data_IF_498170636158
#
_entry.id   IF_498170636158
#
_cell.length_a   1.000
_cell.length_b   1.000
_cell.length_c   1.000
_cell.angle_alpha   90.00
_cell.angle_beta   90.00
_cell.angle_gamma   90.00
#
_symmetry.space_group_name_H-M   'P 1'
#
loop_
_entity.id
_entity.type
_entity.pdbx_description
1 polymer ?
#
# COMPACT_ATOMS: atom_id res chain seq x y z
N UNK A 1 22.96 69.32 -12.29
CA UNK A 1 21.79 68.69 -12.75
C UNK A 1 22.34 67.38 -12.81
N UNK A 2 21.68 66.94 -11.73
CA UNK A 2 22.41 65.11 -11.31
C UNK A 2 21.00 64.17 -11.95
N UNK A 3 20.78 63.89 -12.85
CA UNK A 3 19.44 62.99 -13.11
C UNK A 3 19.60 61.87 -13.51
N UNK A 4 19.37 61.18 -12.23
CA UNK A 4 19.72 59.98 -12.20
C UNK A 4 18.00 59.48 -12.10
N UNK A 5 17.80 58.14 -13.31
CA UNK A 5 16.28 58.50 -13.36
C UNK A 5 16.35 57.43 -12.58
N UNK A 6 14.56 57.07 -12.19
CA UNK A 6 14.13 56.13 -11.42
C UNK A 6 14.67 54.47 -12.07
N UNK A 7 14.86 53.91 -11.09
CA UNK A 7 15.56 52.43 -11.43
C UNK A 7 13.76 51.38 -11.30
N UNK A 8 13.31 51.13 -12.56
CA UNK A 8 12.62 50.45 -12.87
C UNK A 8 11.73 49.41 -11.63
N UNK A 9 10.82 49.08 -11.19
CA UNK A 9 10.66 48.31 -10.40
C UNK A 9 10.85 46.80 -10.94
N UNK A 10 11.91 45.77 -10.22
CA UNK A 10 12.14 44.55 -10.39
C UNK A 10 10.66 43.86 -10.94
N UNK A 11 10.25 43.11 -11.83
CA UNK A 11 9.07 42.54 -12.24
C UNK A 11 9.18 41.52 -11.24
N UNK A 12 7.90 41.01 -10.59
CA UNK A 12 7.78 40.13 -9.39
C UNK A 12 7.98 38.75 -10.40
N UNK A 13 8.85 37.70 -10.20
CA UNK A 13 9.13 36.48 -10.99
C UNK A 13 7.40 36.03 -10.81
N UNK A 14 6.92 35.66 -11.60
CA UNK A 14 5.90 34.63 -12.02
C UNK A 14 6.34 33.47 -11.42
N UNK A 15 5.55 33.21 -10.32
CA UNK A 15 5.66 31.64 -9.90
C UNK A 15 4.95 30.72 -10.94
N UNK A 16 6.36 30.32 -11.53
CA UNK A 16 5.91 28.89 -12.80
C UNK A 16 4.58 28.21 -12.31
N UNK A 17 3.96 27.56 -13.46
CA UNK A 17 2.84 26.59 -12.93
C UNK A 17 3.24 25.17 -12.55
N UNK A 18 4.34 25.07 -12.43
CA UNK A 18 5.12 23.79 -12.11
C UNK A 18 5.92 24.06 -10.24
N UNK A 19 5.69 23.20 -9.71
CA UNK A 19 5.50 23.24 -8.57
C UNK A 19 7.09 23.06 -8.04
N UNK A 20 7.58 23.62 -6.87
CA UNK A 20 9.16 23.85 -6.82
C UNK A 20 9.98 23.38 -5.19
N UNK A 21 8.99 22.16 -4.77
CA UNK A 21 9.24 21.24 -3.59
C UNK A 21 8.06 19.91 -4.07
N UNK A 22 8.60 18.88 -3.80
CA UNK A 22 7.51 17.74 -3.48
C UNK A 22 5.53 18.05 -2.87
N UNK A 23 5.78 18.39 -1.79
CA UNK A 23 5.11 19.29 -1.12
C UNK A 23 4.08 19.86 -1.89
N UNK A 24 4.70 20.35 -2.84
CA UNK A 24 4.01 21.60 -3.92
C UNK A 24 3.45 21.23 -4.87
N UNK A 25 3.51 20.12 -4.70
CA UNK A 25 3.45 18.78 -6.73
C UNK A 25 1.94 18.41 -6.28
N UNK A 26 1.20 18.10 -4.81
CA UNK A 26 -0.09 17.50 -4.03
C UNK A 26 -0.77 18.80 -4.18
N UNK A 27 -1.48 19.27 -4.81
CA UNK A 27 -2.26 20.48 -4.28
C UNK A 27 -3.39 19.64 -3.89
N UNK A 28 -3.65 18.20 -4.20
CA UNK A 28 -4.80 17.66 -3.49
C UNK A 28 -4.37 16.89 -1.95
N UNK A 29 -3.57 17.59 -1.26
CA UNK A 29 -3.03 17.43 0.19
C UNK A 29 -3.54 18.67 0.97
N UNK A 30 -4.09 19.37 0.21
CA UNK A 30 -5.05 21.10 0.64
C UNK A 30 -6.54 21.19 0.11
N UNK A 31 -7.17 20.10 0.29
CA UNK A 31 -8.61 19.97 -0.32
C UNK A 31 -9.76 21.26 -0.21
N UNK A 32 -9.47 22.28 0.70
CA UNK A 32 -10.26 23.23 1.00
C UNK A 32 -9.79 24.47 -0.21
N UNK A 33 -8.51 24.17 -1.07
CA UNK A 33 -7.36 24.94 -1.83
C UNK A 33 -7.86 24.67 -3.00
N UNK A 34 -7.88 23.40 -3.50
CA UNK A 34 -7.84 23.13 -4.88
C UNK A 34 -8.88 21.74 -4.99
N UNK A 35 -10.25 22.06 -4.79
CA UNK A 35 -11.39 21.27 -5.20
C UNK A 35 -11.67 21.10 -6.21
N UNK A 36 -11.64 21.75 -7.56
CA UNK A 36 -11.67 21.42 -8.85
C UNK A 36 -10.76 20.65 -9.44
N UNK A 37 -9.44 20.29 -8.62
CA UNK A 37 -8.78 19.36 -9.08
C UNK A 37 -8.87 18.38 -8.72
N UNK A 38 -9.04 18.41 -7.20
CA UNK A 38 -9.36 16.60 -6.57
C UNK A 38 -10.45 16.17 -7.33
N UNK A 39 -11.96 16.93 -7.84
CA UNK A 39 -12.93 16.44 -8.69
C UNK A 39 -12.78 15.84 -9.86
N UNK A 40 -11.40 16.45 -10.10
CA UNK A 40 -11.18 16.18 -11.74
C UNK A 40 -10.29 14.83 -11.76
N UNK A 41 -9.76 14.71 -10.78
CA UNK A 41 -8.96 13.66 -10.52
C UNK A 41 -9.65 11.98 -10.13
N UNK A 42 -10.17 12.83 -9.96
CA UNK A 42 -11.74 11.31 -9.04
C UNK A 42 -12.58 11.29 -10.41
N UNK A 43 -13.00 11.94 -11.34
CA UNK A 43 -13.46 11.84 -12.55
C UNK A 43 -12.95 11.09 -13.10
N UNK A 44 -11.49 10.97 -13.08
CA UNK A 44 -10.36 10.04 -14.27
C UNK A 44 -10.53 8.69 -13.50
N UNK A 45 -11.01 8.47 -12.60
CA UNK A 45 -10.87 7.23 -12.30
C UNK A 45 -9.68 7.15 -11.30
N UNK A 46 -8.19 8.63 -11.12
CA UNK A 46 -7.64 8.14 -10.58
C UNK A 46 -7.82 9.00 -8.85
N UNK A 47 -7.39 8.46 -7.96
CA UNK A 47 -7.41 8.86 -6.30
C UNK A 47 -6.22 9.96 -6.19
N UNK A 48 -6.82 11.19 -5.62
CA UNK A 48 -5.92 11.87 -5.12
C UNK A 48 -5.25 11.73 -4.29
N UNK A 49 -4.05 12.69 -4.52
CA UNK A 49 -2.73 12.42 -3.33
C UNK A 49 -3.15 12.71 -1.72
N UNK A 50 -3.63 11.96 -0.75
CA UNK A 50 -3.60 11.77 0.46
C UNK A 50 -5.09 11.69 0.53
N UNK A 51 -5.97 10.92 -0.56
CA UNK A 51 -7.32 10.16 -0.44
C UNK A 51 -6.94 9.25 -0.90
N UNK A 52 -7.72 7.90 -0.50
CA UNK A 52 -7.97 6.66 -1.18
C UNK A 52 -9.15 6.14 -1.07
N UNK A 53 -9.74 6.05 -2.68
CA UNK A 53 -10.39 5.85 -3.61
C UNK A 53 -10.87 4.29 -3.04
N UNK A 54 -11.34 3.46 -2.35
CA UNK A 54 -11.24 1.82 -1.81
C UNK A 54 -11.92 1.62 -3.15
N UNK A 55 -11.63 0.45 -3.86
CA UNK A 55 -11.99 -0.26 -5.05
C UNK A 55 -12.45 -1.18 -4.84
N UNK A 56 -13.88 -1.56 -5.85
CA UNK A 56 -15.07 -2.45 -5.66
C UNK A 56 -15.79 -2.58 -4.07
N UNK A 57 -15.63 -1.74 -3.58
CA UNK A 57 -16.50 -1.33 -2.52
C UNK A 57 -17.47 -1.62 -2.22
N UNK A 58 -18.86 -1.72 -3.10
CA UNK A 58 -20.20 -2.38 -3.20
C UNK A 58 -20.20 -3.85 -3.21
N UNK A 59 -19.02 -4.52 -4.18
CA UNK A 59 -19.24 -5.79 -4.40
C UNK A 59 -18.51 -6.40 -3.45
N UNK A 60 -17.88 -5.97 -2.83
CA UNK A 60 -17.17 -6.13 -1.64
C UNK A 60 -18.14 -6.64 -0.15
N UNK A 61 -18.89 -5.65 -0.05
CA UNK A 61 -19.60 -5.76 1.01
C UNK A 61 -21.01 -6.25 0.59
N UNK A 62 -21.52 -6.45 -0.46
CA UNK A 62 -22.35 -7.47 -1.20
C UNK A 62 -22.35 -8.92 -0.92
N UNK A 63 -20.98 -9.25 -1.15
CA UNK A 63 -20.51 -10.56 -0.91
C UNK A 63 -20.37 -10.74 0.61
N UNK A 64 -20.41 -9.88 1.28
CA UNK A 64 -20.18 -10.37 2.97
C UNK A 64 -21.48 -10.10 3.49
N UNK A 65 -22.75 -9.62 3.04
CA UNK A 65 -23.81 -9.86 3.29
C UNK A 65 -24.05 -8.82 5.15
N UNK A 66 -23.37 -8.16 5.49
CA UNK A 66 -23.14 -7.23 6.18
C UNK A 66 -24.78 -6.66 6.86
N UNK A 67 -25.00 -6.98 8.27
CA UNK A 67 -25.88 -6.47 9.12
C UNK A 67 -25.64 -5.67 10.07
N UNK A 68 -26.76 -4.80 10.70
CA UNK A 68 -26.25 -4.54 12.50
C UNK A 68 -26.23 -5.54 12.92
N UNK A 69 -24.94 -5.22 13.87
CA UNK A 69 -24.83 -6.37 14.91
C UNK A 69 -23.64 -6.76 15.25
N UNK A 70 -23.18 -6.95 13.32
CA UNK A 70 -22.25 -8.28 12.72
C UNK A 70 -20.86 -7.95 13.71
N UNK A 71 -20.01 -8.17 14.17
CA UNK A 71 -18.55 -8.37 14.63
C UNK A 71 -18.07 -8.87 13.12
N UNK A 72 -16.86 -8.27 13.31
CA UNK A 72 -15.88 -8.59 11.96
C UNK A 72 -14.56 -8.06 12.16
N UNK A 73 -13.57 -8.69 10.84
CA UNK A 73 -11.81 -8.53 10.94
C UNK A 73 -12.28 -7.71 9.50
N UNK A 74 -11.17 -6.67 9.12
CA UNK A 74 -10.95 -6.08 8.27
C UNK A 74 -9.31 -6.19 8.27
N UNK A 75 -9.18 -7.18 7.46
CA UNK A 75 -7.50 -7.96 7.93
C UNK A 75 -6.10 -6.82 7.69
N UNK A 76 -6.56 -6.04 6.77
CA UNK A 76 -5.60 -4.79 5.75
C UNK A 76 -6.13 -3.61 5.83
N UNK A 77 -6.59 -2.81 7.20
CA UNK A 77 -6.87 -2.14 7.68
C UNK A 77 -6.74 -0.51 6.48
N UNK A 78 -5.45 -0.51 6.23
CA UNK A 78 -4.84 0.42 5.21
C UNK A 78 -5.48 2.01 5.72
N UNK A 79 -5.98 2.43 4.56
CA UNK A 79 -6.38 3.71 4.72
C UNK A 79 -7.84 3.90 5.67
N UNK A 80 -8.68 2.80 5.57
CA UNK A 80 -9.78 2.95 6.33
C UNK A 80 -10.71 3.18 5.83
N UNK A 81 -10.78 2.86 4.39
CA UNK A 81 -11.83 3.44 3.42
C UNK A 81 -13.37 2.24 3.67
N UNK A 82 -12.83 0.97 3.34
CA UNK A 82 -13.60 0.34 3.27
C UNK A 82 -13.82 -0.08 4.89
N UNK A 83 -13.20 -0.06 6.43
CA UNK A 83 -13.22 -0.10 7.43
C UNK A 83 -14.76 1.01 7.53
N UNK A 84 -14.44 2.15 7.21
CA UNK A 84 -15.71 3.10 7.68
C UNK A 84 -17.18 1.89 6.79
N UNK A 85 -17.16 1.59 5.50
CA UNK A 85 -17.96 1.39 4.80
C UNK A 85 -18.51 0.01 5.54
N UNK A 86 -17.70 -0.56 6.12
CA UNK A 86 -18.51 -1.57 7.05
C UNK A 86 -19.07 -1.03 8.25
N UNK A 87 -18.29 -0.38 8.94
CA UNK A 87 -18.74 0.25 10.37
C UNK A 87 -20.42 0.98 9.50
N UNK A 88 -20.45 1.11 8.83
CA UNK A 88 -21.89 2.22 8.00
C UNK A 88 -22.68 1.04 8.10
N UNK A 89 -22.41 -0.17 7.83
CA UNK A 89 -23.58 -1.36 7.50
C UNK A 89 -23.63 -1.85 8.84
N UNK A 90 -22.65 -2.42 9.63
CA UNK A 90 -22.76 -3.07 11.10
C UNK A 90 -23.07 -2.23 12.05
N UNK A 91 -23.32 -0.89 12.38
CA UNK A 91 -23.81 -0.33 12.89
C UNK A 91 -25.15 -0.27 12.79
N UNK A 92 -26.38 -0.05 14.17
CA UNK A 92 -25.60 0.12 15.68
C UNK A 92 -25.03 -1.49 16.39
N UNK A 93 -24.28 -1.45 17.15
CA UNK A 93 -24.00 -2.57 17.86
C UNK A 93 -23.06 -3.81 17.35
N UNK A 94 -22.78 -3.25 15.68
CA UNK A 94 -21.70 -4.03 15.34
C UNK A 94 -19.97 -3.49 15.70
N UNK A 95 -19.28 -4.81 15.44
CA UNK A 95 -17.46 -4.25 16.12
C UNK A 95 -16.95 -4.86 15.18
N UNK A 96 -15.81 -3.93 14.72
CA UNK A 96 -14.79 -4.16 13.51
C UNK A 96 -13.43 -4.11 14.43
N UNK A 97 -12.47 -5.17 13.73
CA UNK A 97 -10.92 -5.21 14.21
C UNK A 97 -10.49 -4.82 13.22
N UNK A 98 -9.50 -4.16 13.18
CA UNK A 98 -8.92 -3.51 11.93
C UNK A 98 -7.39 -3.94 11.78
N UNK A 99 -6.92 -4.76 11.34
CA UNK A 99 -5.57 -5.38 11.42
C UNK A 99 -4.39 -4.59 10.48
N UNK A 100 -3.54 -3.98 10.70
CA UNK A 100 -2.56 -3.81 10.11
C UNK A 100 -0.95 -3.57 10.36
N UNK A 101 -0.18 -4.19 9.87
CA UNK A 101 1.70 -4.24 9.90
C UNK A 101 2.43 -2.64 9.99
N UNK A 102 1.70 -1.66 9.06
CA UNK A 102 1.91 -0.50 8.96
C UNK A 102 1.84 0.69 10.46
N UNK A 103 3.29 0.30 10.73
CA UNK A 103 3.38 1.34 12.24
C UNK A 103 3.37 2.87 12.25
N UNK A 104 3.27 3.54 10.75
CA UNK A 104 3.18 4.59 10.13
C UNK A 104 1.73 5.37 10.12
N UNK A 105 1.42 4.32 8.90
CA UNK A 105 -0.47 4.40 8.53
C UNK A 105 -1.17 3.97 9.81
N UNK A 106 -1.49 3.22 10.16
CA UNK A 106 -2.67 2.56 11.17
C UNK A 106 -3.16 3.52 12.35
N UNK A 107 -1.92 4.37 13.37
CA UNK A 107 -2.50 5.25 13.73
C UNK A 107 -3.31 6.59 13.49
N UNK A 108 -2.83 6.74 12.04
CA UNK A 108 -3.55 7.79 11.58
C UNK A 108 -4.49 7.55 11.15
N UNK A 109 -4.75 6.09 10.54
CA UNK A 109 -6.26 5.67 10.29
C UNK A 109 -7.18 5.49 11.21
N UNK A 110 -6.67 4.64 12.66
CA UNK A 110 -7.08 4.95 13.86
C UNK A 110 -7.98 6.11 14.06
N UNK A 111 -7.25 6.96 13.97
CA UNK A 111 -7.69 8.25 14.00
C UNK A 111 -8.70 9.18 13.56
N UNK A 112 -8.17 8.83 11.93
CA UNK A 112 -9.84 9.12 11.12
C UNK A 112 -10.95 8.35 11.09
N UNK A 113 -11.16 7.27 11.48
CA UNK A 113 -12.25 6.71 12.29
C UNK A 113 -12.58 6.85 13.29
N UNK A 114 -11.76 7.25 14.45
CA UNK A 114 -12.54 7.79 15.62
C UNK A 114 -13.15 9.11 15.52
N UNK A 115 -12.31 10.19 14.24
CA UNK A 115 -13.00 11.74 14.34
C UNK A 115 -14.33 11.44 13.06
N UNK A 116 -14.57 9.95 12.87
CA UNK A 116 -15.56 9.63 11.92
C UNK A 116 -17.06 9.25 12.88
N UNK A 117 -16.77 8.88 13.94
CA UNK A 117 -18.19 8.40 15.30
C UNK A 117 -17.62 7.30 15.68
N UNK A 118 -16.60 6.42 14.94
CA UNK A 118 -16.56 5.29 15.54
C UNK A 118 -15.79 5.17 17.16
N UNK A 119 -16.23 4.90 18.03
CA UNK A 119 -15.44 5.08 19.39
C UNK A 119 -14.87 3.69 19.65
N UNK A 120 -14.63 3.34 20.57
CA UNK A 120 -13.62 1.92 21.50
C UNK A 120 -14.67 0.76 21.14
N UNK A 121 -16.02 1.43 21.21
CA UNK A 121 -17.06 0.38 21.72
C UNK A 121 -17.29 -0.61 20.18
N UNK A 122 -17.26 -0.27 18.82
CA UNK A 122 -17.82 -0.66 18.03
C UNK A 122 -16.02 -0.84 16.88
N UNK A 123 -15.46 0.19 16.97
CA UNK A 123 -13.91 0.11 16.32
C UNK A 123 -12.28 -0.16 16.81
N UNK A 124 -12.05 -1.61 17.17
CA UNK A 124 -10.73 -0.95 17.22
C UNK A 124 -9.34 -1.49 16.34
N UNK A 125 -8.27 -1.06 16.33
CA UNK A 125 -7.05 -0.76 15.24
C UNK A 125 -5.77 -2.13 16.00
N UNK A 126 -5.33 -2.63 15.64
CA UNK A 126 -4.95 -3.88 15.93
C UNK A 126 -3.27 -4.41 15.02
N UNK A 127 -2.09 -3.75 15.94
CA UNK A 127 -0.71 -3.80 14.88
C UNK A 127 -0.97 -5.03 14.71
N UNK A 128 -1.16 -5.72 14.03
CA UNK A 128 -0.77 -7.06 13.38
C UNK A 128 -0.64 -7.87 12.02
N UNK A 129 -0.55 -8.41 11.34
CA UNK A 129 -0.03 -9.62 10.23
C UNK A 129 -1.14 -10.39 10.35
N UNK A 130 -2.06 -10.17 9.14
CA UNK A 130 -3.32 -10.84 8.96
C UNK A 130 -3.14 -12.02 9.67
N UNK A 131 -1.96 -13.52 9.40
CA UNK A 131 -1.48 -14.63 9.58
C UNK A 131 -1.59 -14.78 10.79
N UNK A 132 -1.60 -13.73 11.94
CA UNK A 132 -2.19 -13.90 13.35
C UNK A 132 -3.47 -13.47 13.46
N UNK A 133 -4.40 -13.20 12.94
CA UNK A 133 -6.04 -13.58 12.91
C UNK A 133 -6.55 -14.29 14.10
N UNK A 134 -6.24 -15.40 14.01
CA UNK A 134 -6.64 -16.47 15.15
C UNK A 134 -6.03 -15.23 16.70
N UNK A 135 -4.84 -15.95 16.50
CA UNK A 135 -4.40 -14.98 17.91
C UNK A 135 -4.78 -13.59 18.22
N UNK A 136 -5.21 -12.74 17.50
CA UNK A 136 -5.73 -11.79 17.54
C UNK A 136 -7.23 -11.77 18.53
N UNK A 137 -7.61 -12.66 17.36
CA UNK A 137 -9.20 -12.92 17.68
C UNK A 137 -9.31 -13.85 19.58
N UNK A 138 -7.81 -15.09 19.40
CA UNK A 138 -8.22 -15.04 20.80
C UNK A 138 -7.20 -14.76 21.77
N UNK A 139 -6.78 -13.68 22.12
CA UNK A 139 -6.95 -12.48 22.80
C UNK A 139 -7.94 -11.72 23.09
N UNK A 140 -8.91 -11.70 22.85
CA UNK A 140 -9.67 -10.79 22.95
C UNK A 140 -11.18 -11.56 23.57
N UNK A 141 -10.99 -12.97 23.49
CA UNK A 141 -11.61 -14.36 23.78
C UNK A 141 -13.03 -14.42 22.62
N UNK A 142 -12.93 -13.75 21.58
CA UNK A 142 -13.64 -14.07 20.47
C UNK A 142 -13.90 -15.36 19.27
N UNK A 143 -14.66 -16.55 19.73
CA UNK A 143 -14.58 -17.71 18.84
C UNK A 143 -14.74 -17.42 17.83
N UNK A 144 -15.08 -16.56 16.79
CA UNK A 144 -15.11 -16.37 15.80
C UNK A 144 -15.87 -15.04 15.47
N UNK A 145 -15.96 -14.72 14.05
CA UNK A 145 -16.66 -13.30 13.35
C UNK A 145 -17.52 -14.17 12.58
N UNK A 146 -18.40 -12.68 12.22
CA UNK A 146 -19.49 -13.09 11.35
C UNK A 146 -18.77 -13.01 9.89
N UNK A 147 -18.05 -12.09 9.35
CA UNK A 147 -16.91 -11.84 8.55
C UNK A 147 -15.86 -11.42 8.47
N UNK A 148 -14.77 -12.02 7.72
CA UNK A 148 -13.55 -11.02 7.47
C UNK A 148 -13.42 -10.23 6.35
N UNK A 149 -13.02 -8.98 5.52
CA UNK A 149 -12.14 -8.94 4.98
C UNK A 149 -10.91 -8.50 4.31
N UNK A 150 -10.10 -8.55 3.12
CA UNK A 150 -9.02 -8.10 3.19
C UNK A 150 -9.03 -7.87 1.24
N UNK A 151 -7.89 -6.59 1.70
CA UNK A 151 -7.58 -5.76 0.46
C UNK A 151 -6.10 -6.45 0.23
N UNK A 152 -5.72 -7.18 -0.97
CA UNK A 152 -4.26 -7.87 -0.35
C UNK A 152 -3.28 -6.46 -1.13
N UNK A 153 -2.08 -6.65 -1.10
CA UNK A 153 -1.20 -5.86 -1.47
C UNK A 153 -0.56 -4.35 -0.81
N UNK A 154 -0.23 -3.60 -1.61
CA UNK A 154 -0.09 -2.01 -0.99
C UNK A 154 -1.05 -1.38 -1.01
N UNK A 155 -0.75 -0.56 0.22
CA UNK A 155 -2.12 0.75 0.18
C UNK A 155 -0.89 2.08 -0.72
N UNK A 156 -1.93 2.64 -1.03
CA UNK A 156 -1.66 4.24 -2.15
C UNK A 156 -0.50 4.93 -0.77
N UNK A 157 -0.75 4.94 0.28
CA UNK A 157 -0.13 5.50 0.99
C UNK A 157 1.81 5.30 1.07
N UNK A 158 1.50 4.08 0.78
CA UNK A 158 2.90 3.58 0.73
C UNK A 158 3.56 3.69 -0.66
N UNK A 159 2.55 3.26 -1.81
CA UNK A 159 3.33 3.59 -2.86
C UNK A 159 3.58 5.51 -3.21
N UNK A 160 2.89 6.14 -2.99
CA UNK A 160 2.85 7.81 -2.90
C UNK A 160 3.73 8.24 -2.26
N UNK A 161 4.30 8.45 -0.99
CA UNK A 161 5.68 8.47 -0.31
C UNK A 161 6.64 7.60 -0.43
N UNK A 162 7.75 8.36 -1.41
CA UNK A 162 8.99 7.87 -1.33
C UNK A 162 9.94 7.41 -0.55
N UNK A 163 9.64 8.43 0.65
CA UNK A 163 10.26 7.75 1.68
C UNK A 163 10.27 6.06 2.33
N UNK A 164 9.19 5.78 1.23
CA UNK A 164 8.85 4.01 1.75
C UNK A 164 9.19 3.27 1.05
N UNK A 165 9.75 3.63 -0.50
CA UNK A 165 10.68 2.84 -1.39
C UNK A 165 9.73 2.28 -2.20
N UNK A 166 8.51 1.79 -2.39
CA UNK A 166 7.85 1.42 -2.73
C UNK A 166 7.69 1.52 -4.74
N UNK A 167 8.29 2.99 -4.56
CA UNK A 167 8.08 2.87 -6.28
C UNK A 167 9.43 3.21 -6.88
N UNK A 168 9.41 3.31 -8.45
CA UNK A 168 10.97 3.92 -8.96
C UNK A 168 10.56 5.68 -9.56
N UNK A 169 9.36 5.98 -9.63
CA UNK A 169 8.99 7.04 -10.32
C UNK A 169 9.68 8.13 -9.66
N UNK A 170 9.71 7.84 -8.43
CA UNK A 170 10.77 9.40 -7.42
C UNK A 170 11.94 8.38 -6.83
N UNK A 171 12.69 9.16 -6.47
CA UNK A 171 13.61 8.13 -5.92
C UNK A 171 13.63 8.59 -4.30
N UNK A 172 13.58 7.31 -3.42
CA UNK A 172 13.49 7.06 -2.46
C UNK A 172 14.44 5.91 -2.20
N UNK A 173 14.69 5.49 -0.60
CA UNK A 173 15.35 4.31 -0.38
C UNK A 173 15.06 3.26 -0.16
N UNK A 174 15.69 2.44 -1.07
CA UNK A 174 15.34 1.02 -1.21
C UNK A 174 14.76 0.38 -0.17
N UNK A 175 13.54 0.49 0.36
CA UNK A 175 13.12 -0.33 1.62
C UNK A 175 11.85 -1.28 1.42
N UNK A 176 10.89 -0.68 0.98
CA UNK A 176 9.56 -1.36 0.58
C UNK A 176 9.04 -2.29 1.55
N UNK A 177 9.37 -2.12 2.88
CA UNK A 177 8.86 -2.66 3.97
C UNK A 177 7.82 -2.22 4.28
N UNK A 178 6.51 -2.82 4.56
CA UNK A 178 5.02 -2.89 4.64
C UNK A 178 5.26 -2.29 6.54
N UNK A 179 6.13 -3.06 7.20
CA UNK A 179 6.53 -2.84 8.88
C UNK A 179 7.86 -2.03 8.68
N UNK A 180 8.22 -1.01 8.58
CA UNK A 180 9.60 -0.26 8.50
C UNK A 180 10.40 -0.56 9.93
N UNK A 181 9.61 -1.33 10.61
CA UNK A 181 10.46 -1.14 11.99
C UNK A 181 11.25 -2.86 12.73
N UNK A 182 10.35 -3.22 11.56
CA UNK A 182 10.69 -5.15 11.39
C UNK A 182 11.45 -5.84 10.09
N UNK A 183 12.14 -6.53 10.27
CA UNK A 183 12.35 -7.31 8.95
C UNK A 183 14.11 -6.53 8.26
N UNK A 184 14.69 -7.14 7.18
CA UNK A 184 15.22 -6.88 6.27
C UNK A 184 14.84 -5.38 5.53
N UNK A 185 15.34 -4.26 5.03
CA UNK A 185 14.74 -3.47 3.43
C UNK A 185 15.02 -4.44 2.50
N UNK A 186 14.51 -3.63 1.48
CA UNK A 186 14.86 -4.04 0.19
C UNK A 186 16.13 -4.30 -0.36
N UNK A 187 17.22 -3.18 0.05
CA UNK A 187 18.20 -3.03 0.08
C UNK A 187 19.23 -4.07 0.50
N UNK A 188 18.98 -4.28 2.13
CA UNK A 188 19.63 -5.43 2.68
C UNK A 188 19.09 -6.49 2.58
N UNK A 189 18.30 -6.78 1.95
CA UNK A 189 17.86 -8.20 1.77
C UNK A 189 18.73 -8.58 0.31
N UNK A 190 18.73 -7.62 -0.93
CA UNK A 190 19.34 -7.92 -2.34
C UNK A 190 20.97 -7.67 -1.96
N UNK A 191 21.41 -6.70 -0.92
CA UNK A 191 22.65 -7.34 -0.74
C UNK A 191 23.10 -8.81 -0.19
N UNK A 192 22.22 -9.77 0.61
CA UNK A 192 22.36 -11.19 1.06
C UNK A 192 21.69 -11.92 0.66
N UNK A 193 20.95 -11.48 -0.60
CA UNK A 193 20.45 -12.70 -1.21
C UNK A 193 21.17 -13.54 -2.32
N UNK A 194 21.28 -14.91 -2.59
CA UNK A 194 21.59 -15.60 -3.33
C UNK A 194 21.39 -15.25 -4.94
N UNK A 195 22.25 -15.54 -6.05
CA UNK A 195 21.20 -15.62 -7.39
C UNK A 195 20.61 -17.02 -7.66
N UNK A 196 20.44 -17.63 -7.14
CA UNK A 196 20.03 -18.75 -7.37
C UNK A 196 17.94 -18.61 -6.19
N UNK A 197 18.53 -18.05 -5.05
CA UNK A 197 17.15 -17.27 -4.22
C UNK A 197 16.46 -15.98 -4.87
N UNK A 198 17.16 -15.23 -5.29
CA UNK A 198 16.57 -14.24 -6.19
C UNK A 198 15.96 -14.60 -7.36
N UNK A 199 16.43 -15.41 -8.31
CA UNK A 199 15.57 -16.09 -9.52
C UNK A 199 14.46 -16.64 -9.14
N UNK A 200 14.62 -17.31 -8.25
CA UNK A 200 13.46 -18.25 -7.79
C UNK A 200 12.22 -17.07 -7.13
N UNK A 201 12.77 -15.80 -6.35
CA UNK A 201 11.52 -15.11 -6.12
C UNK A 201 11.15 -14.39 -7.31
N UNK A 202 11.78 -14.05 -8.53
CA UNK A 202 11.45 -13.53 -9.50
C UNK A 202 10.44 -14.15 -10.21
N UNK A 203 10.71 -15.45 -10.32
CA UNK A 203 10.01 -16.68 -10.65
C UNK A 203 8.31 -16.54 -10.30
N UNK A 204 8.73 -17.06 -8.52
CA UNK A 204 7.47 -17.61 -8.14
C UNK A 204 6.78 -16.81 -7.93
N UNK A 205 7.27 -15.37 -7.39
CA UNK A 205 6.18 -13.79 -7.38
C UNK A 205 6.10 -12.90 -7.95
N UNK A 206 6.73 -12.93 -9.30
CA UNK A 206 6.10 -12.20 -10.42
C UNK A 206 6.22 -12.73 -11.80
N UNK A 207 6.47 -13.97 -11.72
CA UNK A 207 6.66 -14.99 -13.41
C UNK A 207 7.35 -13.71 -14.26
N UNK A 208 8.19 -13.55 -13.80
CA UNK A 208 9.32 -12.39 -14.69
C UNK A 208 10.06 -13.75 -15.30
N UNK A 209 9.72 -13.53 -16.67
CA UNK A 209 10.51 -14.33 -17.94
C UNK A 209 12.10 -14.48 -17.81
N UNK A 210 12.70 -13.07 -17.41
CA UNK A 210 14.55 -13.27 -17.46
C UNK A 210 14.81 -13.22 -16.26
N UNK A 211 14.59 -13.84 -14.90
CA UNK A 211 14.44 -14.31 -13.72
C UNK A 211 16.25 -14.35 -13.64
N UNK A 212 16.91 -16.02 -14.40
CA UNK A 212 18.06 -16.14 -14.01
C UNK A 212 18.87 -14.77 -14.28
N UNK A 213 18.89 -14.56 -15.29
CA UNK A 213 19.57 -13.31 -15.92
C UNK A 213 19.58 -11.82 -15.21
N UNK A 214 18.25 -11.29 -14.70
CA UNK A 214 18.06 -9.88 -13.71
C UNK A 214 19.06 -10.36 -11.98
N UNK A 215 19.01 -11.93 -12.09
CA UNK A 215 19.28 -12.22 -10.79
C UNK A 215 20.81 -12.12 -10.78
N UNK A 216 21.71 -12.72 -11.59
CA UNK A 216 22.87 -12.85 -11.87
C UNK A 216 23.22 -11.21 -11.99
N UNK A 217 22.41 -10.15 -12.45
CA UNK A 217 22.80 -8.75 -12.39
C UNK A 217 23.20 -8.04 -11.48
N UNK A 218 21.68 -8.70 -10.10
CA UNK A 218 21.33 -8.24 -9.05
C UNK A 218 21.35 -8.35 -7.56
N UNK A 219 21.52 -9.56 -7.35
CA UNK A 219 21.89 -10.20 -6.54
C UNK A 219 23.14 -9.83 -5.89
N UNK A 220 23.23 -9.87 -4.15
CA UNK A 220 24.67 -9.35 -3.87
C UNK A 220 25.27 -7.58 -4.10
N UNK A 221 24.12 -7.27 -4.90
CA UNK A 221 24.40 -5.49 -4.89
C UNK A 221 24.21 -4.92 -3.85
N UNK A 222 24.51 -3.49 -4.21
CA UNK A 222 24.10 -2.65 -3.09
C UNK A 222 23.41 -1.73 -4.04
N UNK A 223 22.08 -0.86 -3.87
CA UNK A 223 21.42 0.54 -4.34
C UNK A 223 20.99 1.06 -3.20
N UNK A 224 21.45 2.30 -3.23
CA UNK A 224 20.85 3.04 -1.93
C UNK A 224 19.40 3.76 -2.38
N UNK A 225 19.23 3.83 -3.80
CA UNK A 225 17.76 4.11 -4.09
C UNK A 225 17.06 3.53 -5.37
N UNK A 226 15.24 3.82 -5.25
CA UNK A 226 14.99 2.55 -5.86
C UNK A 226 14.86 3.28 -7.27
N UNK A 227 15.62 4.62 -7.53
CA UNK A 227 15.77 4.84 -8.72
C UNK A 227 17.20 4.11 -9.48
N UNK A 228 17.83 4.02 -8.90
CA UNK A 228 19.01 3.37 -8.92
C UNK A 228 19.26 1.77 -9.57
N UNK A 229 18.06 1.77 -8.22
CA UNK A 229 18.10 0.19 -8.53
C UNK A 229 17.02 -0.27 -9.93
N UNK A 230 16.13 0.67 -10.34
CA UNK A 230 15.26 0.49 -11.52
C UNK A 230 16.43 0.43 -12.55
N UNK A 231 16.91 1.46 -12.60
CA UNK A 231 18.45 2.09 -13.43
C UNK A 231 19.61 0.44 -13.80
N UNK A 232 19.82 -0.17 -12.92
CA UNK A 232 20.13 -1.46 -12.62
C UNK A 232 19.81 -2.88 -13.60
N UNK A 233 18.18 -2.27 -13.17
CA UNK A 233 17.32 -3.68 -13.66
C UNK A 233 17.33 -3.01 -15.42
N UNK A 234 16.85 -1.76 -15.57
CA UNK A 234 16.79 -1.88 -17.13
C UNK A 234 18.33 -1.90 -17.81
N UNK A 235 19.65 -2.04 -17.28
CA UNK A 235 20.60 -1.88 -17.76
C UNK A 235 21.19 -3.55 -18.53
N UNK A 236 20.53 -4.38 -17.45
CA UNK A 236 20.50 -5.77 -17.57
C UNK A 236 19.35 -6.43 -18.59
N UNK A 237 18.66 -5.52 -18.96
CA UNK A 237 17.64 -5.99 -20.41
C UNK A 237 18.37 -5.76 -21.38
N UNK A 238 18.10 -7.05 -22.78
CA UNK A 238 18.60 -6.81 -23.97
C UNK A 238 17.50 -6.36 -24.45
N UNK A 239 16.72 -5.89 -24.72
CA UNK A 239 15.69 -5.96 -25.36
C UNK A 239 15.45 -4.07 -26.22
N UNK A 240 15.25 -3.55 -26.85
CA UNK A 240 15.07 -2.25 -27.27
C UNK A 240 13.59 -1.71 -27.19
N UNK A 241 12.99 -2.21 -26.65
CA UNK A 241 11.04 -2.41 -26.23
C UNK A 241 11.51 -1.52 -24.86
N UNK A 242 10.36 -0.23 -25.31
CA UNK A 242 10.54 0.51 -23.68
C UNK A 242 9.54 -0.02 -22.53
N UNK A 243 8.35 -0.86 -23.22
CA UNK A 243 6.99 -0.97 -22.66
C UNK A 243 7.75 -2.37 -21.87
N UNK A 244 8.30 -3.12 -22.58
CA UNK A 244 9.09 -4.34 -21.58
C UNK A 244 9.76 -4.38 -20.65
N UNK A 245 10.55 -3.20 -21.27
CA UNK A 245 11.52 -2.75 -19.74
C UNK A 245 10.95 -2.26 -18.87
N UNK A 246 10.27 -1.61 -18.84
CA UNK A 246 9.28 -1.25 -17.69
C UNK A 246 8.27 -2.35 -16.86
N UNK A 247 7.66 -2.70 -17.35
CA UNK A 247 6.96 -4.20 -16.99
C UNK A 247 8.02 -5.08 -16.33
N UNK A 248 9.46 -5.34 -16.89
CA UNK A 248 10.26 -6.08 -16.07
C UNK A 248 10.40 -5.66 -14.50
N UNK A 249 11.00 -4.36 -14.81
CA UNK A 249 10.70 -3.22 -13.56
C UNK A 249 10.02 -3.36 -12.63
N UNK A 250 8.71 -3.71 -13.37
CA UNK A 250 7.36 -3.42 -12.58
C UNK A 250 7.63 -4.89 -11.82
N UNK A 251 7.72 -6.10 -12.62
CA UNK A 251 7.92 -7.03 -11.85
C UNK A 251 8.57 -7.39 -10.81
N UNK A 252 10.32 -6.99 -11.26
CA UNK A 252 10.88 -7.29 -10.07
C UNK A 252 11.00 -6.33 -8.53
N UNK A 253 10.53 -5.50 -8.43
CA UNK A 253 9.75 -4.51 -7.67
C UNK A 253 8.46 -5.53 -6.77
N UNK A 254 7.87 -5.76 -7.22
CA UNK A 254 6.51 -6.82 -6.93
C UNK A 254 7.42 -8.09 -6.13
N UNK A 255 8.38 -8.87 -7.01
CA UNK A 255 8.90 -10.22 -6.64
C UNK A 255 9.55 -9.75 -5.04
N UNK A 256 10.26 -8.60 -5.33
CA UNK A 256 11.18 -8.04 -4.45
C UNK A 256 10.16 -7.60 -2.62
N UNK A 257 9.08 -7.00 -3.15
CA UNK A 257 8.45 -6.23 -2.60
C UNK A 257 7.46 -7.99 -1.93
N UNK A 258 7.34 -8.87 -2.21
CA UNK A 258 6.31 -9.40 -1.92
C UNK A 258 7.57 -10.18 -0.83
N UNK A 259 9.06 -10.89 -1.56
CA UNK A 259 9.93 -11.53 -0.15
C UNK A 259 10.40 -10.85 0.81
N UNK A 260 10.76 -9.05 0.40
CA UNK A 260 10.39 -9.22 1.94
C UNK A 260 9.63 -8.67 2.54
N UNK A 261 8.08 -8.90 2.42
CA UNK A 261 7.50 -8.72 3.13
C UNK A 261 6.76 -10.30 3.27
N UNK A 262 7.31 -11.06 3.04
CA UNK A 262 6.37 -12.53 3.20
C UNK A 262 5.38 -12.92 2.68
N UNK A 263 4.76 -12.13 1.86
CA UNK A 263 3.46 -11.67 1.55
C UNK A 263 2.48 -12.98 1.64
N UNK A 264 3.00 -13.72 0.53
CA UNK A 264 2.51 -15.47 0.49
C UNK A 264 2.44 -16.29 1.61
N UNK A 265 3.41 -16.32 2.29
CA UNK A 265 3.64 -16.86 3.56
C UNK A 265 2.31 -16.32 4.56
N UNK A 266 2.67 -15.32 4.13
CA UNK A 266 1.42 -14.62 5.05
C UNK A 266 0.17 -15.26 4.58
N UNK A 267 0.34 -14.97 3.77
CA UNK A 267 -1.54 -15.47 2.51
C UNK A 267 -2.00 -17.07 3.27
N UNK A 268 -1.02 -17.87 3.13
CA UNK A 268 -1.43 -19.19 2.99
C UNK A 268 -1.62 -19.33 4.44
N UNK A 269 -0.76 -18.74 5.63
CA UNK A 269 -0.63 -19.12 7.02
C UNK A 269 -2.35 -18.39 7.36
N UNK A 270 -2.82 -17.60 6.31
CA UNK A 270 -4.43 -16.64 6.48
C UNK A 270 -5.50 -17.25 6.53
N UNK A 271 -4.93 -18.15 4.90
CA UNK A 271 -6.33 -18.79 4.50
C UNK A 271 -6.36 -20.32 5.21
N UNK A 272 -5.37 -20.69 5.75
CA UNK A 272 -5.54 -21.73 6.67
C UNK A 272 -6.18 -21.66 8.24
N UNK A 273 -5.90 -20.33 8.66
CA UNK A 273 -6.61 -19.66 10.10
C UNK A 273 -8.34 -19.89 10.11
N UNK A 274 -8.52 -18.86 8.36
CA UNK A 274 -10.08 -18.64 8.20
C UNK A 274 -11.27 -19.47 8.70
N UNK A 275 -11.57 -21.25 9.03
CA UNK A 275 -11.98 -21.97 8.89
C UNK A 275 -12.57 -22.00 10.30
N UNK A 276 -11.59 -21.23 11.26
CA UNK A 276 -11.34 -21.56 12.88
C UNK A 276 -11.87 -19.84 13.41
N UNK A 277 -11.49 -19.00 12.13
CA UNK A 277 -11.76 -17.36 12.80
C UNK A 277 -13.50 -17.45 12.10
N UNK A 278 -14.36 -18.04 11.78
CA UNK A 278 -15.31 -17.61 11.55
C UNK A 278 -16.58 -18.80 12.13
N UNK A 279 -17.58 -17.86 12.42
CA UNK A 279 -19.03 -18.42 12.73
C UNK A 279 -19.37 -18.89 11.89
N UNK A 280 -20.52 -20.22 12.10
CA UNK A 280 -21.31 -20.87 10.96
C UNK A 280 -21.87 -19.67 9.79
N UNK A 281 -21.75 -19.79 8.95
CA UNK A 281 -22.20 -18.87 8.06
C UNK A 281 -21.26 -17.94 7.65
N UNK A 282 -20.47 -17.69 8.36
CA UNK A 282 -19.46 -16.63 8.31
C UNK A 282 -18.78 -16.45 6.79
N UNK A 283 -19.04 -14.87 6.20
CA UNK A 283 -18.40 -15.14 5.08
C UNK A 283 -16.90 -14.33 4.66
N UNK A 284 -15.76 -14.16 4.08
CA UNK A 284 -15.27 -13.98 3.70
C UNK A 284 -14.97 -13.23 2.21
N UNK A 285 -14.57 -11.92 2.54
CA UNK A 285 -14.01 -10.94 0.82
C UNK A 285 -13.04 -10.42 0.72
N UNK A 286 -11.97 -11.26 0.26
CA UNK A 286 -10.85 -10.91 -0.40
C UNK A 286 -10.84 -10.22 -1.68
N UNK A 287 -10.15 -9.24 -1.78
CA UNK A 287 -9.43 -8.90 -3.13
C UNK A 287 -8.17 -9.01 -3.41
N UNK A 288 -7.89 -9.50 -4.33
CA UNK A 288 -6.26 -9.82 -5.17
C UNK A 288 -5.89 -9.34 -6.07
N UNK A 289 -4.95 -8.66 -6.16
CA UNK A 289 -4.02 -7.74 -7.58
C UNK A 289 -3.34 -8.50 -8.37
N UNK A 290 -2.88 -9.59 -8.05
CA UNK A 290 -2.00 -10.34 -9.17
C UNK A 290 -2.47 -11.65 -8.97
N UNK A 291 -2.25 -12.38 -10.15
CA UNK A 291 -2.52 -14.21 -9.82
C UNK A 291 -1.59 -15.14 -9.39
N UNK A 292 -0.89 -14.35 -8.66
CA UNK A 292 -0.34 -14.89 -7.61
C UNK A 292 -0.77 -15.42 -6.74
N UNK A 293 -1.47 -14.61 -5.91
CA UNK A 293 -2.71 -14.13 -4.64
C UNK A 293 -4.09 -15.14 -5.60
N UNK A 294 -4.22 -15.31 -6.21
CA UNK A 294 -5.53 -15.82 -6.41
C UNK A 294 -5.68 -16.55 -6.63
#
# INVERSE_FOLDING_TARGET
MSDEAPRPPRRKRYSGKNPRRFEDKYKEHDPERYGDTVAKVIASGKTPAGSHIPIMVDQCLDSLQLAPGMTGVDATLGHGGHALKILEKTAPGGRLLGLDVDSVEQPKTEARIRAAGYGEDCFEAVRSNYAGIAKVLGARDIPGVDFIFADLGCSSMQLDDPTRGFSFKTAGPLDMRMNPSRGLSAAEWLKKVSVEKLALALHENSDEPRAESIAEAIAGKSFSTTTEFAAAIRASIRTSDEDERDLTVRRVFQAIRISVNEEFTALDAFMRALPACLVPGGRVAILTFHSGED
#
